data_IF_353473570595
#
_entry.id   IF_353473570595
#
_cell.length_a   1.000
_cell.length_b   1.000
_cell.length_c   1.000
_cell.angle_alpha   90.00
_cell.angle_beta   90.00
_cell.angle_gamma   90.00
#
_symmetry.space_group_name_H-M   'P 1'
#
loop_
_entity.id
_entity.type
_entity.pdbx_description
1 polymer ?
#
# COMPACT_ATOMS: atom_id res chain seq x y z
N UNK A 1 -33.45 16.21 -34.35
CA UNK A 1 -32.33 15.64 -34.62
C UNK A 1 -31.79 17.41 -34.05
N UNK A 2 -31.43 17.41 -32.76
CA UNK A 2 -31.19 18.35 -31.06
C UNK A 2 -29.62 18.23 -31.27
N UNK A 3 -28.91 19.08 -31.64
CA UNK A 3 -27.43 19.30 -31.74
C UNK A 3 -27.28 20.12 -29.93
N UNK A 4 -26.31 19.56 -29.15
CA UNK A 4 -26.01 20.12 -28.25
C UNK A 4 -24.50 19.65 -27.94
N UNK A 5 -24.05 20.57 -28.82
CA UNK A 5 -22.62 20.82 -28.34
C UNK A 5 -22.24 21.48 -27.37
N UNK A 6 -21.88 20.88 -26.28
CA UNK A 6 -21.53 21.68 -25.10
C UNK A 6 -20.34 22.12 -24.94
N UNK A 7 -20.67 23.69 -24.48
CA UNK A 7 -19.56 24.18 -24.81
C UNK A 7 -18.69 23.92 -22.98
N UNK A 8 -17.44 23.27 -23.76
CA UNK A 8 -16.34 23.03 -22.62
C UNK A 8 -15.72 24.39 -22.34
N UNK A 9 -16.23 25.21 -21.60
CA UNK A 9 -15.40 26.23 -20.69
C UNK A 9 -14.27 25.95 -20.69
N UNK A 10 -13.27 26.45 -22.08
CA UNK A 10 -12.10 26.55 -21.36
C UNK A 10 -11.52 27.72 -20.26
N UNK A 11 -10.98 26.92 -19.25
CA UNK A 11 -10.58 27.47 -17.85
C UNK A 11 -9.50 28.21 -18.66
N UNK A 12 -9.56 29.88 -18.16
CA UNK A 12 -7.85 30.20 -18.78
C UNK A 12 -7.20 29.91 -18.22
N UNK A 13 -5.43 29.36 -18.71
CA UNK A 13 -4.85 29.17 -18.34
C UNK A 13 -3.87 29.76 -17.78
N UNK A 14 -3.71 30.85 -17.18
CA UNK A 14 -3.06 31.99 -17.02
C UNK A 14 -3.61 32.65 -15.41
N UNK A 15 -3.22 31.56 -14.50
CA UNK A 15 -2.98 32.35 -12.95
C UNK A 15 -2.49 31.14 -12.06
N UNK A 16 -1.56 30.56 -12.27
CA UNK A 16 -0.99 29.99 -11.18
C UNK A 16 0.60 30.03 -11.18
N UNK A 17 1.66 30.96 -11.71
CA UNK A 17 2.61 31.50 -11.28
C UNK A 17 2.86 31.83 -10.33
N UNK A 18 2.88 30.99 -9.01
CA UNK A 18 3.39 31.55 -7.60
C UNK A 18 2.92 30.93 -6.41
N UNK A 19 1.78 30.68 -6.57
CA UNK A 19 0.88 29.62 -4.88
C UNK A 19 1.17 28.20 -5.09
N UNK A 20 2.46 27.97 -4.42
CA UNK A 20 2.58 26.88 -3.95
C UNK A 20 1.05 25.81 -2.87
N UNK A 21 1.15 24.93 -3.95
CA UNK A 21 -0.19 24.20 -3.11
C UNK A 21 -0.34 23.90 -1.29
N UNK A 22 -1.17 24.43 -0.64
CA UNK A 22 -0.54 24.13 1.09
C UNK A 22 -0.46 22.84 1.25
N UNK A 23 -1.00 21.98 0.36
CA UNK A 23 -1.02 20.43 0.87
C UNK A 23 0.30 19.65 0.02
N UNK A 24 1.14 19.69 0.71
CA UNK A 24 2.44 18.48 0.05
C UNK A 24 2.23 17.24 0.33
N UNK A 25 1.05 16.68 0.47
CA UNK A 25 0.79 15.32 0.01
C UNK A 25 -0.32 14.82 0.67
N UNK A 26 -0.64 13.72 -0.05
CA UNK A 26 -2.34 13.41 -0.12
C UNK A 26 -2.23 11.89 1.30
N UNK A 27 -2.65 11.92 1.77
CA UNK A 27 -2.56 10.43 2.55
C UNK A 27 -3.85 9.54 2.64
N UNK A 28 -4.15 8.47 2.18
CA UNK A 28 -5.02 7.40 2.20
C UNK A 28 -4.59 5.87 3.19
N UNK A 29 -5.73 5.68 4.32
CA UNK A 29 -5.91 4.57 4.99
C UNK A 29 -6.49 3.36 4.03
N UNK A 30 -6.25 2.56 4.25
CA UNK A 30 -6.96 0.76 3.86
C UNK A 30 -6.78 0.01 4.84
N UNK A 31 -7.74 -0.48 4.79
CA UNK A 31 -7.55 -2.20 6.25
C UNK A 31 -8.33 -3.19 4.50
N UNK A 32 -7.72 -4.82 4.85
CA UNK A 32 -7.86 -5.49 3.30
C UNK A 32 -9.36 -6.28 3.72
N UNK A 33 -9.67 -6.62 5.17
CA UNK A 33 -10.17 -7.37 6.25
C UNK A 33 -11.90 -6.65 5.95
N UNK A 34 -11.99 -5.19 6.10
CA UNK A 34 -12.90 -4.62 5.95
C UNK A 34 -14.00 -4.37 5.15
N UNK A 35 -13.32 -4.55 4.33
CA UNK A 35 -14.44 -4.32 2.43
C UNK A 35 -15.66 -5.74 2.19
N UNK A 36 -15.82 -6.38 3.43
CA UNK A 36 -17.54 -7.12 2.80
C UNK A 36 -16.80 -8.42 2.22
N UNK A 37 -15.28 -9.02 2.38
CA UNK A 37 -14.73 -9.49 1.50
C UNK A 37 -14.84 -11.41 2.89
N UNK A 38 -16.15 -12.12 1.42
CA UNK A 38 -16.14 -13.96 2.17
C UNK A 38 -15.42 -14.53 1.06
N UNK A 39 -13.95 -14.38 2.05
CA UNK A 39 -13.15 -15.88 1.74
C UNK A 39 -13.83 -17.14 2.63
N UNK A 40 -13.55 -18.12 1.93
CA UNK A 40 -13.83 -19.28 3.38
C UNK A 40 -12.80 -19.23 4.41
N UNK A 41 -11.39 -18.89 4.16
CA UNK A 41 -10.18 -18.54 4.94
C UNK A 41 -9.38 -17.60 4.55
N UNK A 42 -9.42 -16.38 5.74
CA UNK A 42 -8.18 -14.94 5.54
C UNK A 42 -7.38 -15.03 4.83
N UNK A 43 -6.59 -16.05 5.63
CA UNK A 43 -5.42 -16.54 4.83
C UNK A 43 -5.28 -16.44 3.08
N UNK A 44 -6.74 -17.02 2.43
CA UNK A 44 -7.32 -16.90 0.89
C UNK A 44 -7.15 -15.60 0.53
N UNK A 45 -7.95 -14.52 1.69
CA UNK A 45 -7.88 -13.22 1.02
C UNK A 45 -6.83 -12.24 0.73
N UNK A 46 -6.04 -12.73 1.74
CA UNK A 46 -4.31 -12.32 1.37
C UNK A 46 -3.45 -12.57 0.34
N UNK A 47 -3.96 -14.19 0.09
CA UNK A 47 -2.79 -14.16 -1.36
C UNK A 47 -3.52 -14.07 -2.82
N UNK A 48 -5.11 -13.60 -2.42
CA UNK A 48 -5.96 -13.38 -3.60
C UNK A 48 -4.93 -11.98 -4.18
N UNK A 49 -4.02 -11.93 -5.48
CA UNK A 49 -4.18 -10.52 -5.68
C UNK A 49 -4.95 -10.03 -6.60
N UNK A 50 -5.85 -10.68 -7.31
CA UNK A 50 -6.87 -9.67 -8.08
C UNK A 50 -7.84 -8.81 -6.94
N UNK A 51 -7.99 -9.92 -6.34
CA UNK A 51 -8.90 -9.25 -4.94
C UNK A 51 -8.57 -8.08 -4.21
N UNK A 52 -7.36 -8.01 -3.43
CA UNK A 52 -6.31 -6.90 -3.08
C UNK A 52 -6.35 -5.79 -4.56
N UNK A 53 -5.77 -6.05 -5.27
CA UNK A 53 -5.50 -4.90 -6.05
C UNK A 53 -6.76 -4.12 -6.79
N UNK A 54 -7.83 -4.71 -7.03
CA UNK A 54 -9.11 -4.45 -7.45
C UNK A 54 -9.80 -3.45 -6.06
N UNK A 55 -9.93 -4.03 -5.30
CA UNK A 55 -10.10 -3.28 -4.05
C UNK A 55 -9.37 -2.16 -3.46
N UNK A 56 -8.19 -2.03 -3.87
CA UNK A 56 -7.05 -1.38 -3.87
C UNK A 56 -7.66 0.04 -4.59
N UNK A 57 -7.18 -0.63 -5.76
CA UNK A 57 -7.35 0.27 -7.10
C UNK A 57 -9.00 1.38 -7.29
N UNK A 58 -9.73 0.47 -6.70
CA UNK A 58 -11.22 0.96 -6.43
C UNK A 58 -11.33 2.51 -5.48
N UNK A 59 -10.70 2.09 -4.41
CA UNK A 59 -10.48 2.77 -3.11
C UNK A 59 -9.67 4.40 -4.09
N UNK A 60 -8.26 3.54 -4.24
CA UNK A 60 -6.97 5.14 -4.81
C UNK A 60 -7.59 6.01 -6.38
N UNK A 61 -7.81 5.15 -6.89
CA UNK A 61 -8.28 5.84 -8.22
C UNK A 61 -8.72 7.18 -8.29
N UNK A 62 -9.77 7.66 -7.75
CA UNK A 62 -10.29 8.71 -7.50
C UNK A 62 -9.56 9.87 -7.35
N UNK A 63 -8.79 9.36 -6.11
CA UNK A 63 -7.57 10.28 -5.49
C UNK A 63 -6.46 10.57 -6.49
N UNK A 64 -6.10 9.51 -7.07
CA UNK A 64 -5.24 9.23 -8.46
C UNK A 64 -5.76 10.67 -9.40
N UNK A 65 -6.94 9.99 -9.76
CA UNK A 65 -7.43 10.78 -11.22
C UNK A 65 -7.54 12.41 -10.65
N UNK A 66 -8.17 12.95 -9.39
CA UNK A 66 -8.33 13.71 -9.03
C UNK A 66 -6.82 14.60 -8.88
N UNK A 67 -5.78 14.17 -8.08
CA UNK A 67 -4.41 14.73 -8.25
C UNK A 67 -3.86 14.69 -9.44
N UNK A 68 -3.89 14.09 -10.75
CA UNK A 68 -3.25 14.29 -11.97
C UNK A 68 -4.48 15.04 -13.03
N UNK A 69 -5.66 14.98 -12.55
CA UNK A 69 -6.49 16.48 -12.98
C UNK A 69 -6.13 17.64 -13.23
N UNK A 70 -5.81 18.40 -11.61
CA UNK A 70 -5.27 19.18 -10.87
C UNK A 70 -4.01 19.57 -11.02
N UNK A 71 -3.08 18.75 -10.39
CA UNK A 71 -1.92 18.42 -10.32
C UNK A 71 -1.33 17.92 -11.28
N UNK A 72 -0.49 18.54 -12.59
CA UNK A 72 -0.22 17.53 -13.61
C UNK A 72 1.28 17.42 -13.02
N UNK A 73 1.93 16.65 -13.48
CA UNK A 73 3.56 16.28 -12.93
C UNK A 73 3.98 17.38 -13.80
N UNK A 74 5.86 17.41 -13.04
CA UNK A 74 6.33 16.80 -12.25
C UNK A 74 6.11 17.52 -10.72
N UNK A 75 5.29 18.50 -10.40
CA UNK A 75 5.10 19.11 -9.14
C UNK A 75 4.20 18.87 -8.87
N UNK A 76 3.56 17.40 -9.19
CA UNK A 76 1.93 16.84 -8.37
C UNK A 76 2.22 16.53 -6.87
N UNK A 77 1.15 16.28 -6.18
CA UNK A 77 1.06 16.18 -5.01
C UNK A 77 1.13 14.78 -4.12
N UNK A 78 2.31 14.03 -3.82
CA UNK A 78 2.57 12.90 -4.23
C UNK A 78 1.79 12.04 -2.90
N UNK A 79 0.90 11.13 -4.20
CA UNK A 79 -0.23 10.27 -3.07
C UNK A 79 0.84 8.99 -2.06
N UNK A 80 0.06 8.73 -0.83
CA UNK A 80 0.88 8.44 0.70
C UNK A 80 0.09 7.50 1.16
N UNK A 81 0.25 6.18 1.30
CA UNK A 81 -0.71 4.98 1.72
C UNK A 81 -0.76 5.07 3.39
N UNK A 82 -0.90 5.77 4.06
CA UNK A 82 -0.40 6.58 5.86
C UNK A 82 -0.85 5.85 6.40
N UNK A 83 -1.55 4.76 6.23
CA UNK A 83 -1.89 3.60 7.15
C UNK A 83 -2.94 2.30 6.22
N UNK A 84 -2.09 1.13 6.50
CA UNK A 84 -2.30 0.14 5.71
C UNK A 84 -2.39 -0.91 6.74
N UNK A 85 -3.26 -2.04 6.56
CA UNK A 85 -3.88 -3.12 7.03
C UNK A 85 -3.95 -4.30 6.31
N UNK A 86 -3.77 -5.23 6.93
CA UNK A 86 -4.75 -6.17 6.33
C UNK A 86 -5.85 -6.88 7.32
N UNK A 87 -6.32 -6.77 8.28
CA UNK A 87 -7.52 -6.24 8.99
C UNK A 87 -7.44 -5.63 10.18
N UNK A 88 -8.39 -5.40 10.93
CA UNK A 88 -8.71 -4.62 12.06
C UNK A 88 -9.41 -5.92 12.71
N UNK A 89 -8.44 -6.16 13.82
CA UNK A 89 -9.07 -6.96 15.09
C UNK A 89 -8.66 -8.98 14.71
N UNK A 90 -8.76 -9.05 15.81
CA UNK A 90 -8.99 -10.79 16.12
C UNK A 90 -8.82 -12.33 14.62
N UNK A 91 -7.93 -12.40 15.11
CA UNK A 91 -7.67 -13.59 14.87
C UNK A 91 -6.00 -13.88 14.72
N UNK A 92 -4.87 -14.10 15.82
CA UNK A 92 -3.43 -14.17 15.27
C UNK A 92 -2.80 -15.21 14.98
N UNK A 93 -3.72 -16.37 14.97
CA UNK A 93 -3.36 -17.25 13.97
C UNK A 93 -2.53 -17.34 12.76
N UNK A 94 -2.47 -15.92 12.27
CA UNK A 94 -2.00 -15.79 11.03
C UNK A 94 -0.44 -15.22 10.43
N UNK A 95 -0.46 -14.06 11.95
CA UNK A 95 1.05 -13.01 11.73
C UNK A 95 2.39 -14.02 11.44
N UNK A 96 2.64 -15.39 11.91
CA UNK A 96 4.15 -16.19 11.44
C UNK A 96 3.62 -17.22 9.96
N UNK A 97 2.59 -16.97 9.10
CA UNK A 97 2.22 -17.64 7.82
C UNK A 97 3.60 -17.48 6.46
N UNK A 98 3.67 -18.25 5.64
CA UNK A 98 4.11 -17.49 4.70
C UNK A 98 3.28 -16.26 3.68
N UNK A 99 1.98 -16.35 4.26
CA UNK A 99 1.02 -15.56 3.81
C UNK A 99 1.16 -14.30 4.17
N UNK A 100 1.48 -13.92 5.40
CA UNK A 100 1.52 -12.75 6.05
C UNK A 100 2.91 -12.13 5.53
N UNK A 101 3.84 -12.88 5.03
CA UNK A 101 5.12 -12.13 3.91
C UNK A 101 4.37 -11.87 2.90
N UNK A 102 3.68 -12.56 2.14
CA UNK A 102 3.78 -12.46 0.69
C UNK A 102 2.81 -11.15 0.45
N UNK A 103 1.66 -10.84 1.79
CA UNK A 103 0.58 -9.99 0.88
C UNK A 103 1.35 -8.68 1.12
N UNK A 104 2.18 -8.46 2.14
CA UNK A 104 2.79 -6.69 1.93
C UNK A 104 3.83 -6.73 1.09
N UNK A 105 5.06 -7.71 0.63
CA UNK A 105 5.36 -7.53 -0.52
C UNK A 105 4.64 -7.25 -2.17
N UNK A 106 3.41 -8.19 -2.41
CA UNK A 106 2.67 -7.88 -3.44
C UNK A 106 1.86 -6.19 -2.97
N UNK A 107 1.40 -6.09 -2.09
CA UNK A 107 0.58 -4.81 -2.11
C UNK A 107 1.60 -3.52 -2.32
N UNK A 108 3.38 -3.85 -1.70
CA UNK A 108 4.00 -2.06 -1.73
C UNK A 108 4.01 -2.63 -3.09
N UNK A 109 4.54 -3.36 -4.12
CA UNK A 109 5.05 -3.54 -5.23
C UNK A 109 3.57 -3.06 -5.92
N UNK A 110 3.11 -3.57 -5.46
CA UNK A 110 1.10 -3.24 -6.81
C UNK A 110 1.43 -1.64 -6.40
N UNK A 111 0.89 -1.20 -5.16
CA UNK A 111 1.15 0.56 -4.88
C UNK A 111 2.40 1.22 -5.73
N UNK A 112 3.05 0.61 -5.39
CA UNK A 112 4.27 0.94 -6.43
C UNK A 112 3.84 1.34 -8.03
N UNK A 113 3.51 0.91 -8.31
CA UNK A 113 3.04 0.44 -10.08
C UNK A 113 2.27 1.39 -10.39
N UNK A 114 1.66 1.70 -9.21
CA UNK A 114 0.34 2.78 -9.67
C UNK A 114 0.57 4.22 -9.01
N UNK A 115 1.84 4.49 -8.59
CA UNK A 115 2.46 5.65 -8.35
C UNK A 115 2.21 6.30 -6.96
N UNK A 116 1.98 5.24 -6.10
CA UNK A 116 2.37 5.75 -4.35
C UNK A 116 3.61 5.70 -4.54
N UNK A 117 3.66 6.86 -3.62
CA UNK A 117 5.15 7.27 -3.14
C UNK A 117 5.61 6.61 -2.14
N UNK A 118 4.98 6.24 -1.01
CA UNK A 118 5.14 5.61 -0.04
C UNK A 118 4.03 4.45 0.71
N UNK A 119 4.35 3.97 1.80
CA UNK A 119 3.35 3.12 2.46
C UNK A 119 3.71 2.88 3.80
N UNK A 120 2.84 3.48 4.78
CA UNK A 120 3.04 3.27 6.49
C UNK A 120 1.62 1.85 7.05
N UNK A 121 2.85 0.83 7.09
CA UNK A 121 2.07 0.07 7.46
C UNK A 121 1.10 0.06 9.26
N UNK A 122 0.27 0.13 9.39
CA UNK A 122 -0.33 0.36 10.85
C UNK A 122 0.84 -1.41 11.72
N UNK A 123 1.28 -0.61 12.45
CA UNK A 123 1.68 -1.39 13.64
C UNK A 123 1.03 -0.71 15.01
N UNK A 124 1.29 -1.67 15.81
CA UNK A 124 0.54 -2.11 17.24
C UNK A 124 0.25 -3.22 17.43
N UNK A 125 0.78 -3.19 19.21
CA UNK A 125 0.38 -4.13 19.84
C UNK A 125 -0.57 -4.71 19.83
N UNK A 126 -0.39 -6.15 19.57
CA UNK A 126 -1.60 -7.39 19.07
C UNK A 126 -2.21 -7.25 17.85
N UNK A 127 -1.66 -6.32 17.06
CA UNK A 127 -2.03 -6.43 15.48
C UNK A 127 -1.24 -7.11 14.78
N UNK A 128 -2.00 -7.77 14.01
CA UNK A 128 -1.44 -8.96 12.73
C UNK A 128 -0.68 -8.84 11.96
N UNK A 129 -0.13 -7.61 11.47
CA UNK A 129 0.38 -6.69 10.81
C UNK A 129 1.85 -6.23 11.08
N UNK A 130 1.49 -6.25 12.54
CA UNK A 130 3.00 -5.70 12.59
C UNK A 130 4.49 -6.19 12.68
N UNK A 131 5.63 -5.73 12.20
CA UNK A 131 6.44 -6.02 11.63
C UNK A 131 7.59 -7.00 12.66
N UNK A 132 6.98 -6.93 13.97
CA UNK A 132 7.52 -7.51 15.61
C UNK A 132 6.22 -7.37 16.56
N UNK A 133 6.16 -7.96 17.49
CA UNK A 133 5.00 -8.30 18.23
C UNK A 133 6.28 -8.21 20.05
N UNK A 134 6.10 -8.02 20.95
CA UNK A 134 6.29 -8.11 22.56
C UNK A 134 6.04 -9.63 22.51
N UNK A 135 6.81 -10.31 23.03
CA UNK A 135 6.72 -11.50 24.11
C UNK A 135 7.35 -11.87 24.93
N UNK A 136 6.70 -12.86 26.13
CA UNK A 136 7.37 -13.14 27.32
C UNK A 136 8.18 -14.04 27.57
N UNK A 137 8.99 -14.23 27.87
CA UNK A 137 10.13 -15.45 27.32
C UNK A 137 10.29 -15.27 29.23
N UNK A 138 11.08 -16.69 29.91
CA UNK A 138 10.69 -17.07 31.35
C UNK A 138 12.11 -17.40 31.02
N UNK A 139 13.32 -16.12 31.96
CA UNK A 139 14.63 -15.98 31.82
C UNK A 139 14.79 -17.05 32.76
N UNK A 140 16.38 -17.50 33.07
CA UNK A 140 16.74 -18.05 33.42
C UNK A 140 17.05 -18.44 35.03
N UNK A 141 16.34 -17.09 36.01
CA UNK A 141 16.46 -16.68 36.79
C UNK A 141 14.86 -17.24 37.35
N UNK A 142 14.06 -17.37 36.32
CA UNK A 142 12.62 -17.23 36.61
C UNK A 142 11.67 -16.02 36.72
N UNK A 143 12.23 -15.05 35.84
CA UNK A 143 11.92 -13.45 35.80
C UNK A 143 11.07 -13.60 34.03
N UNK A 144 10.46 -13.22 34.19
CA UNK A 144 9.64 -13.01 32.66
C UNK A 144 9.99 -11.64 32.36
N UNK A 145 10.60 -11.96 31.17
CA UNK A 145 10.81 -10.38 30.30
C UNK A 145 10.52 -10.12 28.99
N UNK A 146 10.61 -9.45 28.50
CA UNK A 146 9.90 -9.02 27.27
C UNK A 146 10.87 -8.92 26.04
N UNK A 147 10.67 -9.85 25.14
CA UNK A 147 11.50 -9.89 23.93
C UNK A 147 10.87 -9.54 22.75
N UNK A 148 11.18 -8.99 21.51
CA UNK A 148 10.58 -8.54 20.66
C UNK A 148 10.79 -10.35 19.66
N UNK A 149 9.58 -10.51 18.99
CA UNK A 149 9.16 -11.59 18.31
C UNK A 149 8.84 -10.95 16.81
N UNK A 150 9.96 -10.55 15.58
CA UNK A 150 9.79 -10.95 14.49
C UNK A 150 8.71 -11.47 13.50
N UNK A 151 7.28 -10.54 12.91
CA UNK A 151 7.17 -11.43 12.49
C UNK A 151 7.04 -11.87 10.94
N UNK A 152 5.99 -12.66 10.42
CA UNK A 152 6.15 -13.26 9.29
C UNK A 152 6.14 -11.81 7.99
N UNK A 153 5.39 -10.96 8.32
CA UNK A 153 4.88 -10.11 7.73
C UNK A 153 6.14 -8.90 7.32
N UNK A 154 7.22 -8.64 8.28
CA UNK A 154 8.45 -7.79 8.24
C UNK A 154 9.14 -8.44 6.88
N UNK A 155 9.72 -9.86 6.88
CA UNK A 155 10.08 -10.22 6.34
C UNK A 155 9.84 -9.93 4.30
N UNK A 156 8.03 -9.68 4.19
CA UNK A 156 8.36 -9.40 3.14
C UNK A 156 8.20 -7.69 2.65
N UNK A 157 7.88 -6.87 3.87
CA UNK A 157 8.44 -5.54 4.07
C UNK A 157 10.25 -5.28 3.52
N UNK A 158 10.90 -6.19 3.76
CA UNK A 158 12.56 -5.86 3.74
C UNK A 158 12.66 -6.65 2.19
N UNK A 159 11.92 -7.91 2.08
CA UNK A 159 11.87 -8.22 0.27
C UNK A 159 11.80 -6.92 -0.67
N UNK A 160 10.77 -6.35 -0.28
CA UNK A 160 10.30 -5.08 -1.27
C UNK A 160 11.26 -4.14 -1.19
N UNK A 161 11.44 -3.89 0.01
CA UNK A 161 12.20 -2.85 0.30
C UNK A 161 13.70 -3.30 -0.49
N UNK A 162 14.56 -4.16 -0.56
CA UNK A 162 15.69 -4.73 -1.58
C UNK A 162 15.27 -4.35 -2.62
N UNK A 163 13.81 -4.95 -3.06
CA UNK A 163 13.67 -4.82 -4.57
C UNK A 163 13.71 -3.42 -5.37
N UNK A 164 13.58 -2.34 -4.47
CA UNK A 164 13.04 -0.91 -4.75
C UNK A 164 14.94 -0.75 -4.70
N UNK A 165 14.88 -1.26 -3.32
CA UNK A 165 17.36 -0.98 -3.86
C UNK A 165 17.09 0.80 -2.73
N UNK A 166 18.55 1.10 -2.74
CA UNK A 166 18.74 2.28 -1.86
C UNK A 166 19.31 3.72 -2.58
N UNK A 167 19.63 4.59 -2.56
CA UNK A 167 20.43 5.83 -3.69
C UNK A 167 19.44 6.85 -3.66
N UNK A 168 20.16 8.24 -4.27
CA UNK A 168 19.43 9.41 -4.65
C UNK A 168 18.70 9.38 -5.94
N UNK A 169 18.70 8.07 -6.93
CA UNK A 169 18.11 8.02 -7.69
C UNK A 169 16.63 6.68 -7.81
N UNK A 170 16.05 6.72 -5.91
CA UNK A 170 15.35 6.18 -5.29
C UNK A 170 13.68 6.88 -6.20
N UNK A 171 13.63 7.84 -6.22
CA UNK A 171 12.94 9.02 -7.36
C UNK A 171 12.41 8.40 -8.27
N UNK A 172 13.46 7.98 -9.10
CA UNK A 172 12.93 7.45 -10.58
C UNK A 172 13.20 5.87 -10.38
N UNK A 173 12.95 5.20 -9.81
CA UNK A 173 12.37 3.68 -10.05
C UNK A 173 11.21 3.82 -9.87
N UNK A 174 10.75 2.42 -11.24
CA UNK A 174 9.45 2.81 -11.33
C UNK A 174 8.91 1.02 -11.68
N UNK A 175 7.74 0.48 -10.81
CA UNK A 175 7.22 -0.84 -10.68
C UNK A 175 6.17 -1.03 -11.88
N UNK A 176 6.83 -1.84 -12.58
CA UNK A 176 5.59 -2.23 -13.96
C UNK A 176 5.30 -3.77 -13.35
N UNK A 177 4.34 -3.91 -13.83
CA UNK A 177 3.30 -5.13 -13.65
C UNK A 177 3.42 -5.72 -14.90
N UNK A 178 3.79 -7.16 -15.15
CA UNK A 178 3.94 -7.75 -16.17
C UNK A 178 3.27 -8.74 -16.52
N UNK A 179 2.84 -9.33 -14.91
CA UNK A 179 1.47 -10.88 -15.29
C UNK A 179 1.10 -10.94 -14.24
N UNK A 180 -0.70 -10.43 -14.38
CA UNK A 180 -1.40 -10.78 -12.99
C UNK A 180 -2.38 -12.23 -13.44
N UNK A 181 -2.13 -13.21 -12.57
CA UNK A 181 -3.17 -14.64 -12.67
C UNK A 181 -4.03 -15.04 -11.24
N UNK A 182 -4.70 -15.87 -11.34
CA UNK A 182 -4.99 -16.65 -9.99
C UNK A 182 -3.69 -17.20 -9.68
N UNK A 183 -3.45 -16.35 -8.22
CA UNK A 183 -2.61 -17.07 -7.37
C UNK A 183 -0.91 -16.91 -7.98
N UNK A 184 -0.66 -15.58 -9.12
CA UNK A 184 0.59 -15.41 -9.72
C UNK A 184 0.68 -13.71 -9.65
N UNK A 185 1.15 -13.04 -9.23
CA UNK A 185 1.71 -11.05 -9.88
C UNK A 185 3.34 -11.60 -9.76
N UNK A 186 3.38 -10.56 -11.05
CA UNK A 186 4.61 -10.81 -11.36
C UNK A 186 5.42 -9.00 -12.07
N UNK A 187 6.55 -8.58 -11.12
CA UNK A 187 6.92 -7.11 -10.53
C UNK A 187 8.01 -7.34 -11.68
N UNK A 188 8.32 -5.54 -12.34
CA UNK A 188 9.58 -6.16 -12.51
C UNK A 188 9.53 -4.33 -12.23
N UNK A 189 11.30 -3.85 -11.81
CA UNK A 189 11.94 -2.74 -11.45
C UNK A 189 12.34 -1.96 -12.55
N UNK A 190 12.33 -0.99 -12.86
CA UNK A 190 13.16 -0.39 -13.72
C UNK A 190 13.70 1.27 -13.64
N UNK A 191 14.29 1.36 -14.18
CA UNK A 191 15.03 2.63 -13.65
C UNK A 191 15.15 3.84 -15.16
#
# INVERSE_FOLDING_TARGET
MADFSSSRGDIPSEHHKGVRPFINIVSLQHCQAHSGISCSKFIYCLLNHSLMASILFAKVSPTIDFLHGFFRPPSGIPLVLGEIGSKLGGDTSMTNTISAALWPTDLLLYSSSFGARSMAMQLGDGFEIAAWQPHDILSSNGTVVKEQEEQAGSYGMAFAADFVGKGADFYDFKVHRLVEREGLAVYAGYR
#
